data_IF_998738572927
#
_entry.id   IF_998738572927
#
_cell.length_a   1.000
_cell.length_b   1.000
_cell.length_c   1.000
_cell.angle_alpha   90.00
_cell.angle_beta   90.00
_cell.angle_gamma   90.00
#
_symmetry.space_group_name_H-M   'P 1'
#
loop_
_entity.id
_entity.type
_entity.pdbx_description
1 polymer ?
#
# COMPACT_ATOMS: atom_id res chain seq x y z
N UNK A 1 -7.16 19.16 4.81
CA UNK A 1 -8.03 19.92 6.34
C UNK A 1 -7.60 19.01 7.09
N UNK A 2 -8.61 18.09 7.62
CA UNK A 2 -9.32 17.88 9.12
C UNK A 2 -8.14 16.79 9.73
N UNK A 3 -7.22 16.17 8.61
CA UNK A 3 -6.66 14.98 9.20
C UNK A 3 -5.22 16.06 9.63
N UNK A 4 -4.62 17.19 9.09
CA UNK A 4 -3.58 17.65 9.52
C UNK A 4 -4.11 18.38 10.64
N UNK A 5 -5.18 18.66 10.63
CA UNK A 5 -5.43 19.41 11.82
C UNK A 5 -5.57 18.78 13.66
N UNK A 6 -5.56 16.93 12.70
CA UNK A 6 -5.90 15.82 14.23
C UNK A 6 -4.53 15.38 14.32
N UNK A 7 -4.04 15.49 12.94
CA UNK A 7 -2.65 15.16 13.15
C UNK A 7 -1.46 16.15 14.57
N UNK A 8 -1.79 17.12 14.45
CA UNK A 8 -1.22 18.38 14.92
C UNK A 8 -1.59 18.33 16.38
N UNK A 9 -2.91 17.97 16.51
CA UNK A 9 -3.49 18.03 17.82
C UNK A 9 -2.92 16.55 18.79
N UNK A 10 -2.72 15.51 17.90
CA UNK A 10 -2.19 14.62 18.51
C UNK A 10 -0.77 14.24 18.72
N UNK A 11 0.09 15.95 18.16
CA UNK A 11 1.19 15.35 18.34
C UNK A 11 1.73 16.41 19.41
N UNK A 12 0.50 17.32 20.58
CA UNK A 12 0.71 17.68 21.60
C UNK A 12 -0.34 16.30 22.45
N UNK A 13 -0.49 15.94 22.52
CA UNK A 13 -0.76 14.82 23.18
C UNK A 13 -0.14 14.04 24.10
N UNK A 14 -0.36 13.36 25.17
CA UNK A 14 0.51 12.79 26.25
C UNK A 14 0.65 10.99 25.22
N UNK A 15 0.02 10.68 24.28
CA UNK A 15 0.09 9.65 23.33
C UNK A 15 1.10 9.81 22.77
N UNK A 16 1.43 10.95 21.72
CA UNK A 16 2.67 11.53 20.66
C UNK A 16 4.58 10.91 21.54
N UNK A 17 3.79 11.08 23.37
CA UNK A 17 5.07 11.11 23.89
C UNK A 17 5.47 9.31 24.47
N UNK A 18 3.93 8.69 24.20
CA UNK A 18 4.10 6.98 24.32
C UNK A 18 4.36 6.12 23.15
N UNK A 19 4.07 7.05 21.94
CA UNK A 19 4.79 6.86 20.94
C UNK A 19 6.05 6.62 20.56
N UNK A 20 6.61 7.70 20.79
CA UNK A 20 8.13 7.74 20.62
C UNK A 20 9.04 6.93 21.70
N UNK A 21 8.48 6.33 22.60
CA UNK A 21 8.77 5.55 23.86
C UNK A 21 8.68 4.31 23.44
N UNK A 22 7.81 3.60 22.56
CA UNK A 22 7.27 2.43 22.23
C UNK A 22 8.23 1.94 20.91
N UNK A 23 8.11 0.79 20.50
CA UNK A 23 8.63 0.24 19.08
C UNK A 23 7.64 0.99 18.25
N UNK A 24 5.87 1.14 18.64
CA UNK A 24 4.98 1.34 17.85
C UNK A 24 5.27 3.30 17.21
N UNK A 25 6.47 3.14 17.44
CA UNK A 25 7.22 4.67 16.77
C UNK A 25 6.89 4.36 14.97
N UNK A 26 7.40 3.15 14.87
CA UNK A 26 7.11 3.06 12.99
C UNK A 26 5.86 3.93 12.62
N UNK A 27 4.56 3.63 13.68
CA UNK A 27 3.57 4.42 13.04
C UNK A 27 3.51 5.54 12.73
N UNK A 28 4.90 6.53 12.64
CA UNK A 28 4.66 7.60 12.18
C UNK A 28 4.39 7.69 10.97
N UNK A 29 4.90 6.74 10.27
CA UNK A 29 4.91 6.46 8.60
C UNK A 29 3.32 6.57 7.71
N UNK A 30 2.54 6.18 8.84
CA UNK A 30 1.49 6.32 8.42
C UNK A 30 1.13 7.31 7.60
N UNK A 31 1.54 8.71 8.28
CA UNK A 31 1.78 10.06 7.59
C UNK A 31 2.17 9.94 6.29
N UNK A 32 3.22 9.44 5.89
CA UNK A 32 3.50 10.02 4.69
C UNK A 32 3.37 9.02 3.59
N UNK A 33 2.54 7.66 4.13
CA UNK A 33 1.68 7.21 3.67
C UNK A 33 0.06 7.36 3.05
N UNK A 34 -0.27 8.47 4.14
CA UNK A 34 -1.60 8.95 4.17
C UNK A 34 -1.30 9.77 2.97
N UNK A 35 -0.47 10.78 3.21
CA UNK A 35 -0.30 11.94 1.90
C UNK A 35 0.15 11.27 0.38
N UNK A 36 1.16 10.12 0.05
CA UNK A 36 0.95 9.51 -0.78
C UNK A 36 -0.20 8.84 -1.46
N UNK A 37 -1.11 8.49 -0.94
CA UNK A 37 -2.39 7.31 -0.99
C UNK A 37 -3.16 9.25 -1.60
N UNK A 38 -3.27 9.93 -1.15
CA UNK A 38 -4.65 11.12 -1.01
C UNK A 38 -3.73 11.49 -2.68
N UNK A 39 -2.44 11.27 -2.63
CA UNK A 39 -1.99 12.07 -4.13
C UNK A 39 -2.18 11.26 -4.89
N UNK A 40 -2.13 9.77 -4.71
CA UNK A 40 -2.67 8.83 -6.21
C UNK A 40 -4.04 8.65 -6.08
N UNK A 41 -5.08 8.96 -5.36
CA UNK A 41 -6.28 9.08 -4.69
C UNK A 41 -6.74 9.94 -6.00
N UNK A 42 -5.94 11.61 -5.66
CA UNK A 42 -6.39 12.78 -6.23
C UNK A 42 -6.18 12.58 -7.67
N UNK A 43 -5.19 12.23 -8.24
CA UNK A 43 -4.80 11.61 -9.54
C UNK A 43 -6.16 10.98 -10.08
N UNK A 44 -6.25 9.64 -9.71
CA UNK A 44 -7.26 9.20 -10.41
C UNK A 44 -8.79 9.56 -10.11
N UNK A 45 -9.29 10.34 -9.20
CA UNK A 45 -10.25 10.78 -9.07
C UNK A 45 -10.54 12.03 -10.59
N UNK A 46 -8.93 13.36 -10.48
CA UNK A 46 -8.74 14.40 -11.10
C UNK A 46 -9.16 13.43 -12.77
N UNK A 47 -8.61 12.07 -13.11
CA UNK A 47 -8.69 11.62 -14.62
C UNK A 47 -10.05 11.25 -14.93
N UNK A 48 -11.17 11.14 -13.86
CA UNK A 48 -12.66 10.95 -14.35
C UNK A 48 -13.45 12.15 -14.10
N UNK A 49 -12.83 12.99 -13.08
CA UNK A 49 -13.81 14.14 -12.79
C UNK A 49 -13.62 15.50 -13.64
N UNK A 50 -12.05 15.80 -14.34
CA UNK A 50 -11.53 16.78 -14.76
C UNK A 50 -11.96 16.50 -16.87
N UNK A 51 -13.08 16.77 -17.26
CA UNK A 51 -13.29 16.83 -18.19
C UNK A 51 -11.84 17.94 -19.18
N UNK A 52 -10.96 17.17 -20.24
CA UNK A 52 -9.52 18.11 -21.04
C UNK A 52 -8.67 17.48 -19.85
N UNK A 53 -8.53 17.02 -19.01
CA UNK A 53 -7.24 17.28 -18.06
C UNK A 53 -5.94 16.98 -19.08
N UNK A 54 -6.32 15.46 -19.78
CA UNK A 54 -5.24 14.88 -20.51
C UNK A 54 -4.54 16.04 -21.77
N UNK A 55 -5.12 17.25 -21.48
CA UNK A 55 -3.99 18.49 -22.34
C UNK A 55 -3.44 19.73 -21.57
N UNK A 56 -3.53 19.08 -20.39
CA UNK A 56 -3.15 19.89 -19.59
C UNK A 56 -1.63 19.23 -18.52
N UNK A 57 -1.95 17.48 -18.43
CA UNK A 57 -1.62 16.50 -17.75
C UNK A 57 0.25 16.76 -17.87
N UNK A 58 0.64 17.10 -18.66
CA UNK A 58 2.09 17.28 -19.20
C UNK A 58 2.72 18.24 -18.32
N UNK A 59 1.74 19.33 -17.65
CA UNK A 59 2.50 20.43 -16.82
C UNK A 59 1.90 19.78 -15.02
N UNK A 60 1.46 19.24 -15.50
CA UNK A 60 0.86 18.30 -13.84
C UNK A 60 1.87 17.10 -13.53
N UNK A 61 2.68 16.73 -14.18
CA UNK A 61 3.33 15.57 -13.82
C UNK A 61 4.77 16.30 -13.23
N UNK A 62 5.25 16.89 -13.61
CA UNK A 62 6.22 17.83 -13.00
C UNK A 62 6.56 17.80 -11.67
N UNK A 63 5.01 18.21 -10.94
CA UNK A 63 4.44 18.98 -9.64
C UNK A 63 4.07 17.48 -9.02
N UNK A 64 3.55 17.06 -9.55
CA UNK A 64 3.38 15.55 -9.14
C UNK A 64 4.47 14.34 -8.61
N UNK A 65 5.51 14.71 -9.55
CA UNK A 65 7.09 14.12 -9.22
C UNK A 65 7.46 14.87 -7.64
N UNK A 66 7.85 16.27 -7.75
CA UNK A 66 7.89 17.48 -7.04
C UNK A 66 7.46 16.80 -5.15
N UNK A 67 6.09 16.33 -5.30
CA UNK A 67 5.17 16.75 -4.38
C UNK A 67 5.45 14.76 -3.95
N UNK A 68 5.63 13.51 -4.60
CA UNK A 68 6.02 12.27 -4.22
C UNK A 68 7.44 12.23 -3.89
N UNK A 69 8.17 13.00 -4.17
CA UNK A 69 9.38 13.40 -3.81
C UNK A 69 10.20 13.96 -2.25
N UNK A 70 9.06 14.59 -2.34
CA UNK A 70 9.00 15.70 -0.54
C UNK A 70 8.47 14.48 0.05
N UNK A 71 7.48 13.88 -0.16
CA UNK A 71 6.84 13.00 0.60
C UNK A 71 7.34 11.19 1.23
N UNK A 72 8.31 11.20 -0.03
CA UNK A 72 9.22 10.05 -0.32
C UNK A 72 10.51 10.10 0.81
N UNK A 73 11.46 11.77 0.29
CA UNK A 73 12.07 11.84 1.49
C UNK A 73 11.78 12.23 2.71
N UNK A 74 10.73 12.82 2.83
CA UNK A 74 10.28 12.93 4.39
C UNK A 74 10.18 11.64 4.80
N UNK A 75 9.67 10.38 4.33
CA UNK A 75 9.53 9.29 4.68
C UNK A 75 11.11 8.27 5.04
N UNK A 76 12.01 8.21 4.18
CA UNK A 76 13.42 8.29 4.14
C UNK A 76 14.05 8.98 5.55
N UNK A 77 13.78 10.44 5.88
CA UNK A 77 14.24 10.87 6.91
C UNK A 77 13.56 10.09 8.23
N UNK A 78 12.39 10.00 8.22
CA UNK A 78 11.69 9.49 9.51
C UNK A 78 12.09 8.04 9.68
N UNK A 79 12.20 6.95 8.63
CA UNK A 79 12.67 5.76 8.44
C UNK A 79 14.80 5.97 9.24
N UNK A 80 15.21 7.11 8.53
CA UNK A 80 16.53 6.79 8.86
C UNK A 80 17.17 7.10 10.46
N UNK A 81 15.59 8.13 10.92
CA UNK A 81 15.97 8.79 12.10
C UNK A 81 15.54 7.18 13.36
N UNK A 82 14.65 6.64 13.24
CA UNK A 82 13.69 5.77 13.84
C UNK A 82 14.45 4.19 13.64
N UNK A 83 15.63 3.84 12.30
CA UNK A 83 16.42 2.68 12.52
C UNK A 83 17.65 3.65 13.67
N UNK A 84 18.26 4.84 13.31
CA UNK A 84 19.58 5.41 13.59
C UNK A 84 19.54 5.60 15.28
N UNK A 85 18.09 5.98 15.80
CA UNK A 85 17.86 5.91 17.34
C UNK A 85 17.70 4.52 17.99
N UNK A 86 17.33 3.38 17.01
CA UNK A 86 17.16 2.21 17.70
C UNK A 86 18.34 1.32 17.36
N UNK A 87 19.33 1.35 16.21
CA UNK A 87 20.08 1.06 16.47
C UNK A 87 21.47 0.95 16.72
N UNK A 88 21.60 2.26 17.25
CA UNK A 88 22.37 2.80 18.15
C UNK A 88 22.43 2.69 19.68
N UNK A 89 21.37 2.67 20.14
CA UNK A 89 20.66 2.84 21.75
C UNK A 89 20.41 1.13 21.90
N UNK A 90 19.87 0.14 21.03
CA UNK A 90 19.99 -2.01 20.99
C UNK A 90 18.53 -1.31 21.48
N UNK A 91 18.02 -0.69 21.89
CA UNK A 91 16.63 -1.20 22.81
C UNK A 91 15.53 -1.21 21.63
N UNK A 92 15.58 -2.12 20.61
CA UNK A 92 14.28 -2.68 19.59
C UNK A 92 14.47 -3.68 20.14
N UNK A 93 13.22 -4.18 21.42
CA UNK A 93 12.86 -5.81 21.17
C UNK A 93 11.51 -5.97 20.20
N UNK A 94 12.21 -7.02 19.12
CA UNK A 94 11.49 -7.37 17.99
C UNK A 94 11.25 -8.23 18.70
N UNK A 95 10.91 -8.90 19.73
CA UNK A 95 10.26 -9.81 20.15
C UNK A 95 8.78 -9.51 21.01
N UNK A 96 8.60 -8.20 21.32
CA UNK A 96 7.42 -7.13 21.81
C UNK A 96 6.73 -6.33 20.78
N UNK A 97 7.34 -6.98 19.51
CA UNK A 97 6.45 -6.17 18.32
C UNK A 97 5.75 -7.17 17.88
N UNK A 98 4.56 -7.69 18.20
CA UNK A 98 3.75 -9.04 17.81
C UNK A 98 2.58 -8.28 16.33
N UNK A 99 3.49 -7.50 15.66
CA UNK A 99 2.60 -6.93 14.72
C UNK A 99 3.33 -6.74 13.31
N UNK A 100 2.88 -6.80 12.15
CA UNK A 100 3.52 -6.84 11.12
C UNK A 100 3.27 -5.02 10.79
N UNK A 101 3.04 -3.96 11.93
CA UNK A 101 3.04 -2.86 11.52
C UNK A 101 4.51 -2.27 11.01
N UNK A 102 5.80 -2.82 11.34
CA UNK A 102 6.86 -2.86 10.92
C UNK A 102 7.11 -3.06 9.04
N UNK A 103 6.25 -3.01 8.88
CA UNK A 103 6.42 -2.95 7.53
C UNK A 103 5.75 -1.75 7.06
N UNK A 104 5.13 -0.55 7.72
CA UNK A 104 4.66 0.45 7.22
C UNK A 104 5.82 1.48 6.27
N UNK A 105 7.22 1.14 6.63
CA UNK A 105 8.19 1.67 6.15
C UNK A 105 8.31 1.30 4.72
N UNK A 106 7.93 -0.19 4.17
CA UNK A 106 8.22 -0.47 3.15
C UNK A 106 6.37 -0.11 2.05
N UNK A 107 5.28 -0.28 2.77
CA UNK A 107 4.66 0.04 2.67
C UNK A 107 4.44 2.03 1.91
N UNK A 108 5.02 2.70 2.67
CA UNK A 108 4.84 4.42 2.23
C UNK A 108 6.34 4.13 1.02
N UNK A 109 7.17 3.59 0.74
CA UNK A 109 7.87 3.77 -0.41
C UNK A 109 7.31 3.00 -1.37
N UNK A 110 6.73 1.91 -1.02
CA UNK A 110 5.70 1.51 -2.40
C UNK A 110 4.69 2.30 -3.27
N UNK A 111 4.06 3.16 -2.30
CA UNK A 111 3.17 4.05 -2.40
C UNK A 111 3.59 5.41 -3.10
N UNK A 112 4.85 5.66 -3.00
CA UNK A 112 5.73 6.66 -3.85
C UNK A 112 6.11 6.32 -5.22
N UNK A 113 7.13 5.13 -4.96
CA UNK A 113 7.27 4.53 -6.04
C UNK A 113 6.06 4.36 -7.07
N UNK A 114 4.57 3.77 -6.85
CA UNK A 114 3.68 3.52 -7.89
C UNK A 114 2.95 4.70 -8.15
N UNK A 115 2.84 5.68 -7.08
CA UNK A 115 2.54 6.99 -8.02
C UNK A 115 3.74 7.74 -9.23
N UNK A 116 5.13 7.50 -8.54
CA UNK A 116 5.99 7.84 -9.64
C UNK A 116 5.82 7.22 -11.11
N UNK A 117 5.63 6.24 -10.84
CA UNK A 117 5.72 5.22 -12.26
C UNK A 117 4.66 5.31 -12.84
N UNK A 118 3.71 6.39 -12.70
CA UNK A 118 2.29 7.01 -13.24
C UNK A 118 3.03 7.67 -13.80
N UNK A 119 3.63 8.91 -14.11
CA UNK A 119 4.31 9.59 -14.37
C UNK A 119 5.13 9.10 -15.87
N UNK A 120 6.18 7.90 -15.14
CA UNK A 120 6.78 7.43 -16.18
C UNK A 120 6.33 6.72 -17.48
N UNK A 121 4.86 6.44 -17.40
CA UNK A 121 4.60 5.35 -18.11
C UNK A 121 3.45 6.12 -18.97
N UNK A 122 2.66 7.48 -18.50
CA UNK A 122 1.54 7.93 -19.21
C UNK A 122 2.79 10.03 -19.64
N UNK A 123 3.97 10.28 -19.68
CA UNK A 123 4.09 11.05 -19.99
C UNK A 123 5.20 11.18 -21.25
N UNK A 124 4.69 11.78 -22.21
CA UNK A 124 5.48 12.26 -23.44
C UNK A 124 6.49 13.19 -22.89
N UNK A 125 7.00 13.71 -22.48
CA UNK A 125 8.31 14.18 -21.99
C UNK A 125 9.38 13.51 -21.77
N UNK A 126 10.48 13.68 -22.58
CA UNK A 126 11.85 12.31 -22.23
C UNK A 126 12.45 12.88 -20.89
N UNK A 127 12.72 13.62 -20.63
CA UNK A 127 13.22 14.08 -19.25
C UNK A 127 12.24 13.71 -18.24
N UNK A 128 10.95 14.48 -18.08
CA UNK A 128 9.70 13.71 -17.30
C UNK A 128 9.88 12.45 -16.78
N UNK A 129 9.91 11.91 -17.91
CA UNK A 129 9.58 10.00 -17.92
C UNK A 129 11.44 9.50 -17.52
N UNK A 130 12.08 9.91 -18.04
CA UNK A 130 13.48 9.87 -17.43
C UNK A 130 13.62 9.83 -15.89
N UNK A 131 13.16 10.76 -15.10
CA UNK A 131 13.40 11.68 -13.95
C UNK A 131 12.31 10.31 -13.16
N UNK A 132 11.41 10.48 -13.10
CA UNK A 132 9.98 9.84 -12.92
C UNK A 132 10.43 8.42 -13.00
N UNK A 133 10.58 7.78 -14.14
CA UNK A 133 11.45 6.25 -13.71
C UNK A 133 12.73 5.81 -12.76
N UNK A 134 13.37 6.63 -13.07
CA UNK A 134 14.73 6.82 -12.07
C UNK A 134 14.53 6.89 -10.75
N UNK A 135 13.53 7.51 -10.06
CA UNK A 135 13.26 7.99 -9.14
C UNK A 135 11.82 7.09 -8.52
N UNK A 136 11.01 6.18 -9.38
CA UNK A 136 10.04 5.29 -8.79
C UNK A 136 11.05 3.47 -8.81
N UNK A 137 11.83 3.66 -9.47
CA UNK A 137 12.80 2.18 -9.54
C UNK A 137 13.38 2.31 -8.13
N UNK A 138 14.29 3.34 -7.73
CA UNK A 138 15.04 4.07 -6.52
C UNK A 138 14.03 3.36 -4.96
N UNK A 139 12.88 4.22 -5.26
CA UNK A 139 11.59 3.52 -4.20
C UNK A 139 11.51 2.23 -3.75
N UNK A 140 11.13 1.73 -5.52
CA UNK A 140 10.52 0.16 -5.41
C UNK A 140 11.59 -0.24 -4.73
N UNK A 141 13.11 -0.18 -5.23
CA UNK A 141 14.08 -1.45 -4.54
C UNK A 141 13.88 -0.82 -2.90
N UNK A 142 13.85 0.28 -2.71
CA UNK A 142 13.94 0.51 -1.16
C UNK A 142 12.53 0.33 -0.31
N UNK A 143 11.43 -0.07 -1.17
CA UNK A 143 10.52 -0.66 -0.96
C UNK A 143 10.60 -2.15 0.03
N UNK A 144 10.81 -2.49 -1.82
CA UNK A 144 11.23 -4.30 -1.93
C UNK A 144 12.45 -5.08 -0.78
N UNK A 145 13.54 -4.12 -0.32
CA UNK A 145 14.29 -4.80 0.29
C UNK A 145 13.57 -4.75 2.07
N UNK A 146 13.23 -3.05 2.16
CA UNK A 146 12.38 -2.67 3.50
C UNK A 146 11.47 -3.97 3.74
N UNK A 147 10.74 -4.15 2.82
CA UNK A 147 9.72 -5.53 3.17
C UNK A 147 10.10 -6.98 3.53
N UNK A 148 11.26 -7.11 2.56
CA UNK A 148 11.61 -8.63 2.89
C UNK A 148 12.00 -8.53 4.32
N UNK A 149 13.04 -7.73 4.50
CA UNK A 149 13.40 -7.62 6.10
C UNK A 149 12.63 -7.49 6.91
N UNK A 150 11.81 -6.63 6.89
CA UNK A 150 10.74 -6.75 7.81
C UNK A 150 9.10 -7.32 7.44
N UNK A 151 8.90 -8.43 6.77
CA UNK A 151 8.46 -9.24 7.05
C UNK A 151 9.09 -10.72 7.59
N UNK A 152 10.72 -10.64 6.83
CA UNK A 152 11.21 -12.16 8.04
C UNK A 152 11.12 -11.44 9.45
N UNK A 153 11.46 -10.56 10.47
CA UNK A 153 11.54 -10.00 11.54
C UNK A 153 10.23 -10.06 12.08
N UNK A 154 9.29 -9.64 11.14
CA UNK A 154 7.90 -9.74 11.91
C UNK A 154 7.24 -11.11 12.06
N UNK A 155 7.62 -12.09 11.02
CA UNK A 155 7.13 -13.75 10.99
C UNK A 155 8.07 -14.16 12.01
N UNK A 156 8.83 -13.78 12.13
CA UNK A 156 9.90 -14.50 13.56
C UNK A 156 9.61 -14.05 14.76
N UNK A 157 9.28 -13.04 14.73
CA UNK A 157 8.74 -12.35 15.89
C UNK A 157 6.79 -12.94 16.33
N UNK A 158 6.24 -13.30 14.97
CA UNK A 158 5.17 -13.85 15.38
C UNK A 158 5.06 -15.56 15.55
N UNK A 159 6.25 -15.75 15.08
CA UNK A 159 6.34 -17.38 15.65
C UNK A 159 6.96 -18.00 16.72
N UNK A 160 7.42 -16.65 17.93
CA UNK A 160 8.24 -16.60 18.91
C UNK A 160 7.34 -16.23 20.05
N UNK A 161 5.97 -15.60 19.67
CA UNK A 161 5.43 -14.61 20.83
C UNK A 161 3.74 -14.60 20.74
N UNK A 162 3.24 -15.09 19.34
CA UNK A 162 2.05 -15.12 18.57
C UNK A 162 1.56 -13.98 18.64
N UNK A 163 0.38 -14.19 17.96
CA UNK A 163 0.21 -12.37 17.36
C UNK A 163 -1.18 -12.08 18.29
N UNK A 164 -1.12 -11.03 18.84
CA UNK A 164 -2.31 -10.57 19.59
C UNK A 164 -3.55 -10.39 18.65
N UNK A 165 -4.47 -10.48 19.17
CA UNK A 165 -5.91 -10.07 18.35
C UNK A 165 -6.07 -8.40 18.17
N UNK A 166 -5.55 -7.46 18.47
CA UNK A 166 -5.90 -6.31 18.41
C UNK A 166 -4.47 -6.12 17.37
N UNK A 167 -3.76 -6.71 16.81
CA UNK A 167 -2.58 -6.17 16.20
C UNK A 167 -2.51 -7.37 14.80
N UNK A 168 -3.34 -8.53 14.89
CA UNK A 168 -3.38 -9.29 13.58
C UNK A 168 -3.95 -9.11 12.49
N UNK A 169 -4.96 -8.25 12.24
CA UNK A 169 -4.89 -7.45 10.89
C UNK A 169 -3.93 -6.85 10.21
N UNK A 170 -2.46 -6.42 10.92
CA UNK A 170 -1.63 -5.86 10.32
C UNK A 170 -0.95 -7.10 9.32
N UNK A 171 -1.43 -8.13 9.39
CA UNK A 171 -0.42 -9.83 8.82
C UNK A 171 -1.34 -9.28 7.21
N UNK A 172 -2.08 -8.77 7.36
CA UNK A 172 -2.96 -8.44 6.04
C UNK A 172 -2.33 -7.29 5.28
N UNK A 173 -1.13 -6.48 5.88
CA UNK A 173 0.06 -5.31 4.96
C UNK A 173 0.77 -5.82 3.71
N UNK A 174 0.79 -6.95 3.79
CA UNK A 174 1.67 -7.39 2.56
C UNK A 174 0.90 -7.67 1.59
N UNK A 175 -0.50 -7.65 1.63
CA UNK A 175 -1.25 -7.61 0.20
C UNK A 175 -1.39 -6.20 -0.30
N UNK A 176 -1.62 -5.20 0.04
CA UNK A 176 -1.43 -3.81 -0.58
C UNK A 176 -0.10 -3.35 -1.11
N UNK A 177 0.75 -4.10 -0.39
CA UNK A 177 2.07 -3.69 -0.86
C UNK A 177 2.86 -4.72 -1.84
N UNK A 178 2.32 -5.27 -1.99
CA UNK A 178 2.48 -6.68 -3.57
C UNK A 178 1.66 -6.32 -4.64
N UNK A 179 0.46 -5.45 -4.47
CA UNK A 179 -0.04 -5.08 -5.45
C UNK A 179 0.46 -3.24 -5.91
N UNK A 180 0.86 -3.19 -4.96
CA UNK A 180 2.18 -1.78 -5.44
C UNK A 180 3.37 -2.09 -6.39
N UNK A 181 3.88 -2.56 -5.58
CA UNK A 181 5.12 -3.64 -6.16
C UNK A 181 4.78 -4.03 -7.71
N UNK A 182 3.55 -4.79 -7.83
CA UNK A 182 3.06 -4.90 -9.35
C UNK A 182 3.18 -4.33 -10.29
N UNK A 183 2.08 -3.16 -10.11
CA UNK A 183 1.39 -2.27 -10.66
C UNK A 183 2.72 -1.21 -11.04
N UNK A 184 3.85 -1.02 -10.17
CA UNK A 184 4.56 -0.24 -10.43
C UNK A 184 5.91 -1.17 -11.15
N UNK A 185 6.39 -2.35 -11.06
CA UNK A 185 7.10 -3.08 -12.30
C UNK A 185 6.09 -3.14 -13.68
N UNK A 186 5.15 -3.11 -13.59
CA UNK A 186 4.30 -3.19 -14.90
C UNK A 186 4.20 -1.83 -15.62
N UNK A 187 4.24 -0.75 -14.86
CA UNK A 187 4.31 0.55 -15.47
C UNK A 187 5.86 1.01 -15.68
N UNK A 188 6.64 0.52 -14.82
CA UNK A 188 8.32 0.76 -15.02
C UNK A 188 8.67 0.09 -16.67
N UNK A 189 7.61 -1.24 -16.63
CA UNK A 189 8.06 -1.91 -17.90
C UNK A 189 7.27 -1.32 -19.09
N UNK A 190 5.64 -0.94 -19.18
CA UNK A 190 5.28 -0.11 -20.18
C UNK A 190 6.46 1.27 -20.43
N UNK A 191 6.51 1.85 -19.43
CA UNK A 191 7.79 3.26 -19.84
C UNK A 191 9.05 2.54 -21.13
N UNK A 192 9.15 1.25 -19.99
CA UNK A 192 10.98 0.71 -20.92
C UNK A 192 10.30 0.49 -22.26
N UNK A 193 9.29 0.23 -23.03
CA UNK A 193 8.79 -0.56 -24.03
C UNK A 193 8.57 1.14 -24.55
N UNK A 194 7.84 1.85 -24.33
CA UNK A 194 7.22 2.96 -24.94
C UNK A 194 8.36 3.74 -25.04
N UNK A 195 9.47 4.48 -24.25
CA UNK A 195 10.36 5.17 -24.25
C UNK A 195 11.61 5.16 -24.90
N UNK A 196 12.25 3.63 -24.36
CA UNK A 196 13.51 3.29 -24.48
C UNK A 196 14.02 2.14 -25.15
N UNK A 197 12.60 1.61 -25.82
CA UNK A 197 12.95 0.87 -27.03
C UNK A 197 13.23 -0.50 -26.89
N UNK A 198 12.94 -0.57 -25.58
CA UNK A 198 12.99 -2.23 -24.71
C UNK A 198 11.55 -2.96 -25.16
N UNK A 199 11.81 -4.27 -25.72
CA UNK A 199 10.57 -5.21 -25.65
C UNK A 199 10.42 -6.04 -24.38
N UNK A 200 9.30 -5.83 -23.80
CA UNK A 200 9.06 -6.83 -22.74
C UNK A 200 8.28 -7.73 -22.75
N UNK A 201 8.67 -8.91 -22.84
CA UNK A 201 7.40 -10.11 -23.09
C UNK A 201 6.50 -9.78 -22.05
N UNK A 202 5.20 -10.26 -22.46
CA UNK A 202 3.47 -10.54 -22.31
C UNK A 202 3.90 -11.38 -21.05
N UNK A 203 4.38 -11.90 -21.09
CA UNK A 203 4.90 -13.51 -20.49
C UNK A 203 5.48 -13.41 -19.27
N UNK A 204 6.15 -12.39 -19.11
CA UNK A 204 6.64 -11.84 -18.24
C UNK A 204 6.40 -11.11 -17.20
N UNK A 205 5.47 -10.12 -17.67
CA UNK A 205 4.06 -9.19 -17.37
C UNK A 205 3.25 -10.19 -16.43
N UNK A 206 2.69 -11.33 -16.98
CA UNK A 206 1.80 -11.97 -16.49
C UNK A 206 2.10 -12.85 -15.10
N UNK A 207 4.08 -13.53 -15.59
CA UNK A 207 4.66 -14.19 -14.17
C UNK A 207 4.80 -13.13 -12.72
N UNK A 208 4.88 -11.80 -13.15
CA UNK A 208 4.77 -10.48 -12.02
C UNK A 208 3.62 -10.56 -11.32
N UNK A 209 2.51 -10.96 -12.32
CA UNK A 209 1.29 -10.30 -11.73
C UNK A 209 0.89 -11.87 -10.64
N UNK A 210 1.14 -12.58 -11.89
CA UNK A 210 1.22 -14.37 -10.80
C UNK A 210 2.15 -14.88 -9.75
N UNK A 211 3.15 -13.68 -9.37
CA UNK A 211 3.76 -13.78 -8.60
C UNK A 211 3.55 -13.16 -7.54
N UNK A 212 3.02 -11.91 -7.74
CA UNK A 212 2.38 -11.00 -6.57
C UNK A 212 1.16 -11.55 -6.12
N UNK A 213 0.32 -12.74 -6.82
CA UNK A 213 -0.81 -13.19 -6.48
C UNK A 213 -0.61 -13.76 -5.53
N UNK A 214 0.19 -14.94 -5.27
CA UNK A 214 1.03 -16.08 -4.90
C UNK A 214 1.52 -15.21 -3.33
N UNK A 215 2.32 -14.34 -3.51
CA UNK A 215 2.72 -13.45 -1.94
C UNK A 215 0.88 -13.10 -1.69
N UNK A 216 0.31 -12.88 -2.28
CA UNK A 216 -1.19 -11.75 -1.51
C UNK A 216 -1.99 -13.42 -0.62
N UNK A 217 -1.68 -14.08 -1.60
CA UNK A 217 -2.83 -15.29 -1.10
C UNK A 217 -2.30 -16.07 0.24
N UNK A 218 -0.54 -15.73 0.48
CA UNK A 218 0.35 -16.37 1.37
C UNK A 218 -0.21 -15.06 2.67
N UNK A 219 -0.37 -13.97 2.55
CA UNK A 219 -0.79 -13.13 3.65
C UNK A 219 -1.60 -12.88 3.88
N UNK A 220 -3.16 -13.36 3.02
CA UNK A 220 -4.56 -13.68 3.15
C UNK A 220 -4.64 -14.75 3.79
N UNK A 221 -4.18 -15.71 3.19
CA UNK A 221 -4.40 -17.25 4.08
C UNK A 221 -3.85 -17.60 5.36
N UNK A 222 -2.60 -16.48 5.54
CA UNK A 222 -2.41 -16.32 6.96
C UNK A 222 -2.61 -15.65 8.03
N UNK A 223 -3.30 -14.57 7.51
CA UNK A 223 -3.96 -13.75 8.32
C UNK A 223 -4.85 -13.90 8.94
N UNK A 224 -6.03 -14.80 7.74
CA UNK A 224 -7.34 -14.93 7.97
C UNK A 224 -7.16 -16.22 9.00
N UNK A 225 -6.28 -17.13 8.96
CA UNK A 225 -6.36 -18.09 9.80
C UNK A 225 -5.85 -17.78 11.29
N UNK A 226 -5.22 -16.96 11.50
CA UNK A 226 -4.68 -15.99 12.69
C UNK A 226 -5.84 -15.66 13.32
N UNK A 227 -6.43 -14.55 12.41
CA UNK A 227 -7.71 -14.09 13.31
C UNK A 227 -8.87 -14.68 13.25
N UNK A 228 -9.07 -15.61 12.89
CA UNK A 228 -10.20 -16.89 12.82
C UNK A 228 -9.63 -17.49 14.23
N UNK A 229 -8.96 -18.29 14.32
CA UNK A 229 -8.61 -18.53 15.93
C UNK A 229 -8.27 -17.66 16.94
N UNK A 230 -7.90 -16.46 17.11
CA UNK A 230 -7.88 -15.46 18.37
C UNK A 230 -9.19 -14.97 18.90
N UNK A 231 -10.15 -14.95 16.95
CA UNK A 231 -11.58 -14.07 17.42
C UNK A 231 -10.83 -12.76 16.73
N UNK A 232 -9.86 -12.21 16.82
CA UNK A 232 -9.63 -10.66 15.88
C UNK A 232 -10.65 -10.17 14.72
N UNK A 233 -11.25 -10.90 13.55
CA UNK A 233 -12.00 -10.60 12.79
C UNK A 233 -12.91 -10.02 13.83
N UNK A 234 -14.13 -11.17 14.37
CA UNK A 234 -15.36 -10.81 15.29
C UNK A 234 -15.15 -9.86 16.06
N UNK A 235 -13.64 -9.38 16.78
CA UNK A 235 -13.59 -8.12 17.72
C UNK A 235 -13.65 -6.72 17.04
N UNK A 236 -12.26 -7.00 15.57
CA UNK A 236 -12.66 -6.08 14.47
C UNK A 236 -13.86 -5.41 15.08
N UNK A 237 -15.18 -5.64 14.56
CA UNK A 237 -16.05 -5.97 13.84
C UNK A 237 -17.10 -4.89 15.13
N UNK A 238 -17.23 -5.64 16.13
CA UNK A 238 -18.03 -5.67 17.52
C UNK A 238 -17.32 -4.61 18.56
N UNK A 239 -16.03 -4.32 18.11
CA UNK A 239 -15.28 -3.26 18.66
C UNK A 239 -14.42 -2.80 17.90
N UNK A 240 -14.77 -1.68 17.29
CA UNK A 240 -13.81 -1.19 16.15
C UNK A 240 -13.11 0.06 16.23
N UNK A 241 -11.34 -0.28 16.29
CA UNK A 241 -10.31 1.00 16.38
C UNK A 241 -10.04 1.40 15.20
N UNK A 242 -9.50 2.09 15.51
CA UNK A 242 -8.93 2.96 13.70
C UNK A 242 -7.73 1.90 13.29
N UNK A 243 -7.05 0.90 13.79
CA UNK A 243 -6.70 -0.24 13.45
C UNK A 243 -7.77 -1.51 12.48
N UNK A 244 -8.66 -1.66 13.04
CA UNK A 244 -9.71 -2.55 12.40
C UNK A 244 -10.02 -2.34 10.88
N UNK A 245 -9.95 -0.60 10.31
CA UNK A 245 -9.35 -0.33 9.04
C UNK A 245 -8.72 -0.84 8.33
N UNK A 246 -7.09 -1.13 9.06
CA UNK A 246 -6.27 -2.74 7.81
C UNK A 246 -6.77 -3.52 7.49
N UNK A 247 -8.22 -4.00 7.92
CA UNK A 247 -9.18 -5.14 7.13
C UNK A 247 -9.36 -5.06 6.04
N UNK A 248 -9.66 -3.50 5.72
CA UNK A 248 -10.14 -2.81 3.95
C UNK A 248 -9.44 -3.16 3.02
N UNK A 249 -8.11 -2.76 3.55
CA UNK A 249 -6.96 -2.32 2.43
C UNK A 249 -6.54 -3.36 1.36
N UNK A 250 -6.64 -4.58 2.32
CA UNK A 250 -6.83 -6.06 1.61
C UNK A 250 -7.41 -6.65 0.39
N UNK A 251 -8.21 -6.46 0.83
CA UNK A 251 -9.62 -6.86 0.14
C UNK A 251 -9.45 -5.57 -1.28
N UNK A 252 -9.07 -4.10 -1.19
CA UNK A 252 -8.91 -3.68 -2.43
C UNK A 252 -7.70 -3.68 -3.29
N UNK A 253 -6.89 -4.01 -2.24
CA UNK A 253 -5.48 -4.42 -3.09
C UNK A 253 -5.69 -5.73 -4.17
N UNK A 254 -6.53 -6.62 -3.42
CA UNK A 254 -6.38 -7.89 -3.99
C UNK A 254 -7.38 -7.88 -5.20
N UNK A 255 -8.28 -7.15 -5.33
CA UNK A 255 -9.15 -6.68 -6.14
C UNK A 255 -8.51 -6.04 -7.11
N UNK A 256 -7.83 -4.86 -6.77
CA UNK A 256 -7.04 -4.45 -8.28
C UNK A 256 -6.10 -5.07 -8.71
N UNK A 257 -5.48 -5.74 -8.03
CA UNK A 257 -4.00 -7.13 -8.78
C UNK A 257 -4.64 -7.72 -9.38
N UNK A 258 -6.26 -8.42 -9.27
CA UNK A 258 -7.00 -9.18 -9.92
C UNK A 258 -7.33 -8.64 -11.44
N UNK A 259 -7.75 -7.37 -11.12
CA UNK A 259 -8.30 -6.75 -12.75
C UNK A 259 -6.89 -6.38 -13.23
N UNK A 260 -5.75 -5.76 -12.80
CA UNK A 260 -4.43 -5.87 -13.28
C UNK A 260 -3.92 -7.60 -14.23
N UNK A 261 -3.96 -8.40 -13.36
CA UNK A 261 -3.78 -9.81 -13.73
C UNK A 261 -4.52 -10.01 -15.18
N UNK A 262 -5.99 -9.80 -15.20
CA UNK A 262 -6.60 -10.10 -16.12
C UNK A 262 -6.14 -9.24 -17.05
N UNK A 263 -6.62 -8.06 -17.25
CA UNK A 263 -6.29 -7.31 -18.28
C UNK A 263 -5.05 -7.00 -18.78
N UNK A 264 -3.91 -6.93 -17.86
CA UNK A 264 -2.99 -6.72 -18.85
C UNK A 264 -1.89 -7.94 -18.34
N UNK A 265 -1.96 -9.04 -17.97
CA UNK A 265 -1.23 -10.17 -17.64
C UNK A 265 -1.92 -11.16 -18.83
N UNK A 266 -3.70 -11.21 -18.88
CA UNK A 266 -4.09 -12.58 -19.33
C UNK A 266 -3.99 -12.01 -20.67
N UNK A 267 -5.21 -11.20 -21.33
CA UNK A 267 -5.43 -10.20 -22.03
C UNK A 267 -4.87 -9.95 -23.15
N UNK A 268 -3.40 -9.75 -23.25
CA UNK A 268 -2.70 -9.13 -24.23
C UNK A 268 -2.32 -10.69 -24.50
N UNK A 269 -1.89 -11.94 -24.25
CA UNK A 269 -1.57 -13.28 -24.71
C UNK A 269 -3.01 -13.92 -25.17
N UNK A 270 -3.92 -13.86 -24.64
CA UNK A 270 -5.48 -14.67 -25.07
C UNK A 270 -6.13 -13.44 -25.87
N UNK A 271 -5.95 -12.75 -26.92
CA UNK A 271 -6.61 -11.27 -27.43
C UNK A 271 -8.17 -11.63 -27.67
N UNK A 272 -8.31 -12.89 -28.03
CA UNK A 272 -9.88 -13.58 -28.84
C UNK A 272 -10.55 -13.77 -27.38
N UNK A 273 -9.81 -14.19 -26.27
CA UNK A 273 -10.79 -14.55 -24.80
C UNK A 273 -11.25 -12.86 -24.06
N UNK A 274 -11.35 -11.52 -24.91
CA UNK A 274 -11.51 -10.49 -24.30
C UNK A 274 -13.32 -10.65 -23.74
N UNK A 275 -14.05 -11.49 -23.97
CA UNK A 275 -15.84 -11.36 -23.48
C UNK A 275 -15.42 -12.31 -22.05
N UNK A 276 -14.08 -12.96 -21.99
CA UNK A 276 -14.43 -14.14 -21.17
C UNK A 276 -13.83 -13.64 -20.17
N UNK A 277 -12.75 -12.59 -20.29
CA UNK A 277 -11.58 -11.77 -19.40
C UNK A 277 -12.73 -10.80 -18.78
N UNK A 278 -13.84 -10.25 -19.70
CA UNK A 278 -14.68 -9.23 -18.87
C UNK A 278 -15.78 -9.77 -18.02
N UNK A 279 -16.29 -11.03 -18.58
CA UNK A 279 -17.17 -11.79 -17.69
C UNK A 279 -16.53 -11.84 -16.02
N UNK A 280 -15.40 -12.31 -16.42
CA UNK A 280 -14.35 -12.93 -14.67
C UNK A 280 -14.75 -11.43 -13.84
N UNK A 281 -14.10 -10.39 -14.89
CA UNK A 281 -14.00 -9.10 -14.05
C UNK A 281 -15.06 -8.46 -13.64
N UNK A 282 -16.14 -8.66 -14.50
CA UNK A 282 -17.57 -8.67 -13.98
C UNK A 282 -18.22 -9.50 -12.70
N UNK A 283 -17.72 -10.39 -12.40
CA UNK A 283 -17.57 -11.76 -11.79
C UNK A 283 -16.89 -11.36 -10.40
N UNK A 284 -15.64 -10.49 -10.02
CA UNK A 284 -14.91 -10.09 -9.00
C UNK A 284 -15.53 -8.62 -8.48
N UNK A 285 -16.93 -8.08 -9.04
CA UNK A 285 -17.84 -7.34 -8.26
C UNK A 285 -18.13 -7.11 -7.26
N UNK A 286 -18.80 -8.38 -6.61
CA UNK A 286 -19.45 -9.04 -5.12
C UNK A 286 -18.47 -8.80 -4.44
N UNK A 287 -17.03 -9.31 -4.65
CA UNK A 287 -16.13 -9.35 -3.87
C UNK A 287 -15.63 -7.59 -3.42
N UNK A 288 -15.65 -7.02 -4.53
CA UNK A 288 -15.52 -5.42 -3.81
C UNK A 288 -16.19 -4.69 -3.54
N UNK A 289 -17.57 -4.88 -3.94
CA UNK A 289 -18.97 -4.40 -2.67
C UNK A 289 -19.19 -4.61 -1.65
N UNK A 290 -18.53 -6.48 -1.28
CA UNK A 290 -18.09 -6.80 0.19
C UNK A 290 -17.16 -6.19 0.87
N UNK A 291 -16.51 -5.60 0.35
CA UNK A 291 -15.17 -5.30 0.85
C UNK A 291 -15.81 -3.27 1.32
N UNK A 292 -16.39 -2.54 0.23
CA UNK A 292 -16.79 -1.14 0.62
C UNK A 292 -17.79 -1.53 1.46
N UNK A 293 -18.59 -2.29 1.50
CA UNK A 293 -19.92 -2.52 2.69
C UNK A 293 -19.08 -2.96 4.02
N UNK A 294 -18.27 -3.63 4.00
CA UNK A 294 -16.62 -3.91 5.74
C UNK A 294 -16.24 -2.05 6.11
N UNK A 295 -16.26 -2.15 5.05
CA UNK A 295 -15.54 -0.01 5.30
C UNK A 295 -16.84 0.81 5.47
N UNK A 296 -18.28 0.40 5.16
CA UNK A 296 -18.74 1.67 5.87
C UNK A 296 -19.29 1.24 6.88
N UNK A 297 -19.48 -0.10 7.37
CA UNK A 297 -20.04 -0.40 8.64
C UNK A 297 -18.84 -0.29 9.65
N UNK A 298 -17.26 -0.45 9.41
CA UNK A 298 -16.57 -0.07 10.41
C UNK A 298 -16.75 1.62 10.43
N UNK A 299 -16.79 2.18 9.64
CA UNK A 299 -16.86 3.84 9.78
C UNK A 299 -17.98 4.40 10.62
N UNK A 300 -19.16 3.65 10.37
CA UNK A 300 -20.32 3.91 11.02
C UNK A 300 -20.08 3.97 12.30
N UNK A 301 -19.26 1.98 12.76
CA UNK A 301 -19.29 1.88 14.53
C UNK A 301 -18.45 2.92 15.00
N UNK A 302 -17.37 2.94 14.37
CA UNK A 302 -16.22 3.79 14.96
C UNK A 302 -16.82 5.04 15.43
N UNK A 303 -17.83 5.66 14.59
CA UNK A 303 -18.34 7.34 14.90
C UNK A 303 -19.47 7.59 15.28
N UNK A 304 -19.70 6.20 16.16
CA UNK A 304 -21.39 6.41 17.18
C UNK A 304 -20.39 6.51 18.04
N UNK A 305 -21.08 7.22 19.15
CA UNK A 305 -20.08 8.09 20.55
C UNK A 305 -20.55 6.58 21.50
N UNK A 306 -19.54 6.31 22.34
CA UNK A 306 -19.23 5.23 22.99
C UNK A 306 -20.56 4.89 23.74
N UNK A 307 -21.62 4.31 23.93
CA UNK A 307 -22.71 3.54 24.58
C UNK A 307 -21.96 3.91 26.29
N UNK A 308 -22.82 4.54 27.01
CA UNK A 308 -22.58 5.17 28.40
C UNK A 308 -23.60 4.12 29.03
N UNK A 309 -23.10 3.29 29.60
CA UNK A 309 -23.88 2.08 30.20
C UNK A 309 -23.48 2.53 31.33
#
# INVERSE_FOLDING_TARGET
GWNVREYALFKKSPGWARLHQSNAVVQKLAWPLALAMGMNAGFVFALLAVPGLWSVIEYIFPIAIAGFVLIGGHALLLIARILGDKLSSGGFDCGKNNSFSMMLPAFALSMVAVGLSGSAAMSQNPATVLVAFSLSAFFLTLSVLSAFVYALKGLNALFSQGASPETSATLWVGVPIATLVAITLYRLAMSASHHFAVEVPAVLLLGVFVAALAVQTMFLTLGWAVMRKNGALVQAFKHPTPLSFALVCPGVGFFVLLQFFLFKGVLPLIPNAGSGVLLMAYALAPFQLVTLVGYVVLLNRLMRPPRIN
#
